data_IF_503169446230
#
_entry.id   IF_503169446230
#
_cell.length_a   1.000
_cell.length_b   1.000
_cell.length_c   1.000
_cell.angle_alpha   90.00
_cell.angle_beta   90.00
_cell.angle_gamma   90.00
#
_symmetry.space_group_name_H-M   'P 1'
#
loop_
_entity.id
_entity.type
_entity.pdbx_description
1 polymer ?
#
# COMPACT_ATOMS: atom_id res chain seq x y z
N UNK A 1 -8.29 -46.25 0.96
CA UNK A 1 -7.86 -45.09 1.59
C UNK A 1 -8.50 -43.43 1.52
N UNK A 2 -8.71 -43.28 2.96
CA UNK A 2 -9.67 -42.19 3.21
C UNK A 2 -8.82 -41.03 2.35
N UNK A 3 -9.63 -40.62 1.53
CA UNK A 3 -9.10 -39.04 0.75
C UNK A 3 -9.37 -38.01 1.97
N UNK A 4 -8.33 -37.24 2.94
CA UNK A 4 -8.94 -36.42 3.58
C UNK A 4 -8.94 -35.56 2.55
N UNK A 5 -9.85 -34.67 2.27
CA UNK A 5 -10.13 -33.69 1.16
C UNK A 5 -9.67 -32.29 1.85
N UNK A 6 -8.75 -32.50 2.17
CA UNK A 6 -8.41 -30.46 2.83
C UNK A 6 -9.16 -29.29 1.82
N UNK A 7 -9.82 -28.94 2.82
CA UNK A 7 -10.61 -27.89 1.98
C UNK A 7 -10.41 -26.35 2.13
N UNK A 8 -10.05 -25.59 1.52
CA UNK A 8 -10.25 -24.11 1.79
C UNK A 8 -11.20 -23.35 2.66
N UNK A 9 -12.12 -24.15 3.08
CA UNK A 9 -12.80 -23.44 4.21
C UNK A 9 -11.53 -24.29 5.65
N UNK A 10 -11.42 -25.27 5.81
CA UNK A 10 -10.73 -25.75 6.78
C UNK A 10 -9.50 -25.61 6.66
N UNK A 11 -8.60 -24.85 5.91
CA UNK A 11 -7.26 -24.26 5.59
C UNK A 11 -7.63 -22.69 6.44
N UNK A 12 -8.57 -22.18 5.97
CA UNK A 12 -9.36 -20.91 6.50
C UNK A 12 -9.70 -20.48 8.27
N UNK A 13 -10.47 -21.52 8.07
CA UNK A 13 -10.84 -22.13 9.80
C UNK A 13 -9.49 -22.08 10.70
N UNK A 14 -8.60 -23.06 10.15
CA UNK A 14 -7.29 -23.58 10.77
C UNK A 14 -6.50 -22.37 11.21
N UNK A 15 -6.29 -21.30 9.98
CA UNK A 15 -5.55 -20.29 9.84
C UNK A 15 -6.13 -19.01 11.05
N UNK A 16 -7.63 -18.79 10.77
CA UNK A 16 -7.85 -18.02 11.54
C UNK A 16 -7.87 -18.12 13.19
N UNK A 17 -8.28 -19.25 13.45
CA UNK A 17 -8.31 -19.75 14.67
C UNK A 17 -6.76 -19.67 15.46
N UNK A 18 -5.83 -20.40 14.77
CA UNK A 18 -4.57 -19.99 15.08
C UNK A 18 -4.01 -18.36 15.02
N UNK A 19 -4.47 -17.96 14.19
CA UNK A 19 -4.18 -16.41 14.32
C UNK A 19 -4.72 -15.54 15.40
N UNK A 20 -6.01 -15.96 15.85
CA UNK A 20 -6.69 -14.95 17.13
C UNK A 20 -5.48 -15.55 18.12
N UNK A 21 -4.76 -16.33 18.60
CA UNK A 21 -3.81 -16.76 19.40
C UNK A 21 -2.41 -16.41 19.33
N UNK A 22 -2.17 -15.65 18.22
CA UNK A 22 -1.29 -14.84 17.87
C UNK A 22 -0.79 -13.65 18.79
N UNK A 23 0.61 -13.64 19.27
CA UNK A 23 0.66 -11.95 20.25
C UNK A 23 1.21 -11.24 18.80
N UNK A 24 1.28 -12.21 18.03
CA UNK A 24 1.59 -10.77 16.41
C UNK A 24 0.56 -9.76 16.45
N UNK A 25 -0.82 -10.21 16.80
CA UNK A 25 -1.93 -9.44 16.76
C UNK A 25 -2.16 -8.12 17.48
N UNK A 26 -1.60 -8.74 18.58
CA UNK A 26 -2.21 -7.54 20.14
C UNK A 26 -1.06 -6.45 19.87
N UNK A 27 0.31 -6.26 19.00
CA UNK A 27 1.47 -5.37 18.85
C UNK A 27 0.96 -4.59 17.60
N UNK A 28 0.37 -5.01 16.72
CA UNK A 28 0.12 -4.55 15.30
C UNK A 28 -1.56 -3.79 15.05
N UNK A 29 -2.05 -2.88 14.93
CA UNK A 29 -3.19 -2.32 14.06
C UNK A 29 -3.01 -2.68 12.60
N UNK A 30 -1.91 -3.08 11.53
CA UNK A 30 -1.77 -2.84 10.67
C UNK A 30 -2.33 -4.15 9.76
N UNK A 31 -3.44 -3.66 8.67
CA UNK A 31 -3.87 -4.62 7.91
C UNK A 31 -3.18 -5.49 7.43
N UNK A 32 -1.83 -5.40 7.04
CA UNK A 32 -0.85 -5.94 6.19
C UNK A 32 -0.27 -7.47 7.32
N UNK A 33 0.14 -6.84 8.60
CA UNK A 33 0.04 -7.89 9.36
C UNK A 33 -0.70 -9.07 10.09
N UNK A 34 -2.00 -8.82 10.04
CA UNK A 34 -2.85 -9.46 10.03
C UNK A 34 -3.23 -10.49 9.19
N UNK A 35 -3.11 -10.07 7.77
CA UNK A 35 -2.54 -10.94 6.57
C UNK A 35 -1.55 -12.10 6.64
N UNK A 36 -0.23 -11.26 6.75
CA UNK A 36 0.67 -12.63 7.04
C UNK A 36 0.37 -13.53 7.75
N UNK A 37 -0.18 -12.83 8.95
CA UNK A 37 -0.47 -14.44 10.31
C UNK A 37 -1.55 -14.92 9.38
N UNK A 38 -2.21 -14.81 8.90
CA UNK A 38 -3.46 -15.63 8.11
C UNK A 38 -2.73 -16.77 7.11
N UNK A 39 -2.06 -15.76 6.62
CA UNK A 39 -1.18 -16.58 5.21
C UNK A 39 -0.06 -17.85 5.70
N UNK A 40 0.62 -17.15 6.87
CA UNK A 40 1.33 -17.77 7.70
C UNK A 40 0.96 -19.14 8.12
N UNK A 41 -0.49 -19.38 8.71
CA UNK A 41 -1.13 -20.55 9.30
C UNK A 41 -1.30 -21.52 7.76
N UNK A 42 -1.94 -20.66 6.80
CA UNK A 42 -2.90 -21.32 5.92
C UNK A 42 -1.37 -22.39 4.88
N UNK A 43 -0.21 -21.38 4.83
CA UNK A 43 0.90 -22.20 4.39
C UNK A 43 1.05 -23.71 5.31
N UNK A 44 1.33 -23.39 6.53
CA UNK A 44 1.48 -24.01 7.71
C UNK A 44 0.35 -25.70 7.46
N UNK A 45 -0.96 -25.29 7.35
CA UNK A 45 -1.91 -26.04 7.13
C UNK A 45 -1.70 -27.29 5.61
N UNK A 46 -1.55 -26.79 4.97
CA UNK A 46 -1.20 -27.21 3.79
C UNK A 46 0.28 -27.95 3.47
N UNK A 47 1.42 -26.82 4.45
CA UNK A 47 2.61 -28.21 4.80
C UNK A 47 2.45 -29.19 5.73
N UNK A 48 1.62 -29.38 6.44
CA UNK A 48 1.23 -30.44 7.04
C UNK A 48 1.25 -32.02 6.63
N UNK A 49 0.21 -31.46 5.21
CA UNK A 49 0.44 -32.97 4.39
C UNK A 49 2.11 -33.47 3.80
N UNK A 50 2.87 -34.39 4.04
CA UNK A 50 4.23 -34.56 3.85
C UNK A 50 4.38 -34.42 2.15
N UNK A 51 3.18 -35.09 1.24
CA UNK A 51 3.35 -35.22 0.14
C UNK A 51 3.06 -33.59 -0.59
N UNK A 52 2.72 -32.20 0.40
CA UNK A 52 2.27 -30.99 0.17
C UNK A 52 3.65 -30.36 0.48
N UNK A 53 4.11 -30.81 1.47
CA UNK A 53 5.45 -29.99 1.83
C UNK A 53 6.77 -30.51 0.64
N UNK A 54 6.91 -31.92 0.38
CA UNK A 54 7.77 -32.34 -0.44
C UNK A 54 8.10 -31.79 -2.22
N UNK A 55 6.92 -31.70 -2.17
CA UNK A 55 6.32 -30.70 -3.29
C UNK A 55 6.98 -29.71 -3.43
N UNK A 56 7.19 -28.95 -2.31
CA UNK A 56 7.06 -27.34 -1.49
C UNK A 56 8.66 -27.15 -1.73
N UNK A 57 9.36 -28.00 -1.24
CA UNK A 57 10.39 -28.00 -1.30
C UNK A 57 11.12 -28.36 -2.30
N UNK A 58 11.25 -29.33 -3.23
CA UNK A 58 11.68 -29.67 -4.47
C UNK A 58 11.03 -28.20 -5.64
N UNK A 59 10.27 -27.87 -5.43
CA UNK A 59 9.74 -27.07 -6.30
C UNK A 59 9.79 -25.37 -5.99
N UNK A 60 9.79 -25.20 -4.75
CA UNK A 60 9.65 -23.70 -4.59
C UNK A 60 11.21 -23.75 -3.58
N UNK A 61 11.75 -24.40 -2.14
CA UNK A 61 12.58 -24.18 -2.25
C UNK A 61 13.87 -24.24 -2.78
N UNK A 62 13.74 -25.39 -3.70
CA UNK A 62 14.52 -26.01 -4.76
C UNK A 62 15.82 -26.61 -3.77
N UNK A 63 15.32 -27.76 -2.91
CA UNK A 63 16.33 -28.15 -1.93
C UNK A 63 16.03 -29.82 -1.60
N UNK A 64 17.14 -31.04 -1.97
CA UNK A 64 16.47 -32.38 -1.94
C UNK A 64 16.48 -32.75 -0.61
N UNK A 65 16.81 -31.65 0.52
CA UNK A 65 16.94 -32.00 1.56
C UNK A 65 14.86 -32.33 2.26
N UNK A 66 15.04 -33.69 3.06
CA UNK A 66 13.72 -33.61 3.43
C UNK A 66 13.40 -32.89 4.77
N UNK A 67 12.40 -32.55 5.06
CA UNK A 67 11.89 -31.60 6.30
C UNK A 67 11.13 -32.62 7.44
N UNK A 68 11.45 -32.02 8.71
CA UNK A 68 10.37 -32.25 9.72
C UNK A 68 9.28 -31.22 9.21
N UNK A 69 7.97 -31.26 10.25
CA UNK A 69 6.97 -30.31 9.93
C UNK A 69 7.64 -28.86 9.86
N UNK A 70 7.21 -28.47 8.95
CA UNK A 70 7.05 -26.73 8.91
C UNK A 70 5.87 -25.93 9.99
N UNK A 71 6.53 -25.62 10.86
CA UNK A 71 5.90 -24.95 11.94
C UNK A 71 5.92 -22.77 11.66
N UNK A 72 4.69 -22.65 11.61
CA UNK A 72 4.25 -21.21 12.10
C UNK A 72 5.11 -20.97 13.58
N UNK A 73 5.81 -20.00 13.65
CA UNK A 73 6.79 -19.16 14.53
C UNK A 73 6.50 -17.63 14.68
N UNK A 74 5.99 -16.94 16.13
CA UNK A 74 5.73 -16.17 16.54
C UNK A 74 6.86 -15.50 16.27
N UNK A 75 6.09 -13.96 15.62
CA UNK A 75 7.61 -12.88 15.07
C UNK A 75 7.56 -12.49 16.40
N UNK A 76 8.79 -13.09 16.87
CA UNK A 76 9.43 -12.31 18.32
C UNK A 76 9.78 -11.13 17.99
N UNK A 77 10.66 -10.68 16.77
CA UNK A 77 11.21 -9.71 16.16
C UNK A 77 10.66 -9.43 14.30
N UNK A 78 11.45 -8.09 14.10
CA UNK A 78 10.96 -8.20 12.79
C UNK A 78 11.76 -8.84 11.89
N UNK A 79 13.10 -9.52 12.71
CA UNK A 79 13.94 -9.87 11.72
C UNK A 79 13.75 -11.80 12.01
N UNK A 80 12.54 -12.02 12.52
CA UNK A 80 12.28 -13.93 13.07
C UNK A 80 11.25 -14.29 11.96
N UNK A 81 12.04 -15.27 11.21
CA UNK A 81 11.30 -15.64 10.37
C UNK A 81 9.93 -16.73 10.46
N UNK A 82 9.11 -16.49 9.69
CA UNK A 82 7.26 -17.00 9.70
C UNK A 82 7.23 -18.34 9.74
N UNK A 83 7.71 -19.20 9.08
CA UNK A 83 7.94 -20.91 9.72
C UNK A 83 9.46 -21.75 9.68
N UNK A 84 9.55 -22.15 10.59
CA UNK A 84 10.82 -22.87 10.81
C UNK A 84 10.36 -24.45 10.59
N UNK A 85 11.56 -25.26 10.07
CA UNK A 85 11.59 -26.46 9.91
C UNK A 85 13.26 -26.69 10.42
N UNK A 86 13.17 -28.30 10.99
CA UNK A 86 14.29 -28.92 10.94
C UNK A 86 14.71 -29.84 9.58
N UNK A 87 15.83 -29.30 8.62
CA UNK A 87 16.36 -30.30 7.57
C UNK A 87 17.25 -31.33 7.49
N UNK A 88 18.17 -31.17 8.82
CA UNK A 88 19.03 -32.38 9.43
C UNK A 88 18.68 -32.12 10.56
N UNK A 89 18.69 -33.32 11.66
CA UNK A 89 18.34 -33.27 13.10
C UNK A 89 20.08 -33.02 13.89
N UNK A 90 20.01 -32.01 14.71
CA UNK A 90 21.17 -32.01 15.65
C UNK A 90 21.62 -34.04 16.12
N UNK A 91 22.69 -34.42 15.45
CA UNK A 91 23.58 -35.27 16.20
C UNK A 91 24.16 -34.48 16.47
N UNK A 92 24.53 -35.52 18.25
CA UNK A 92 25.86 -34.82 18.82
C UNK A 92 27.24 -35.14 18.53
N UNK A 93 27.31 -35.56 17.08
CA UNK A 93 28.57 -35.92 16.81
C UNK A 93 29.15 -35.32 15.25
N UNK A 94 28.08 -33.98 14.24
CA UNK A 94 28.33 -33.19 13.97
C UNK A 94 27.67 -32.16 14.16
N UNK A 95 28.73 -31.20 14.14
CA UNK A 95 27.56 -29.23 14.00
C UNK A 95 26.92 -28.95 12.75
N UNK A 96 26.48 -30.33 11.97
CA UNK A 96 25.84 -29.85 10.75
C UNK A 96 24.54 -30.04 10.62
N UNK A 97 24.05 -29.25 11.60
CA UNK A 97 22.26 -28.98 11.72
C UNK A 97 21.98 -28.36 10.30
N UNK A 98 20.73 -28.11 9.90
CA UNK A 98 20.22 -27.47 8.81
C UNK A 98 18.96 -27.65 9.13
N UNK A 99 18.21 -25.76 8.77
CA UNK A 99 16.59 -25.97 9.18
C UNK A 99 16.63 -24.84 7.91
N UNK A 100 15.66 -24.83 7.88
CA UNK A 100 14.46 -23.86 6.75
C UNK A 100 13.72 -23.12 7.53
N UNK A 101 14.04 -21.54 7.26
CA UNK A 101 13.08 -20.64 7.31
C UNK A 101 12.47 -20.10 6.31
N UNK A 102 11.22 -19.47 6.87
CA UNK A 102 10.46 -19.16 5.22
C UNK A 102 9.57 -18.11 6.22
N UNK A 103 10.40 -16.69 5.23
CA UNK A 103 9.46 -15.10 5.30
C UNK A 103 8.72 -15.05 4.17
N UNK A 104 7.45 -14.42 4.74
CA UNK A 104 6.70 -13.82 4.25
C UNK A 104 6.14 -12.73 3.73
N UNK A 105 5.90 -11.92 3.22
CA UNK A 105 5.87 -10.49 2.95
C UNK A 105 4.60 -10.19 2.07
N UNK A 106 3.55 -9.55 2.50
CA UNK A 106 2.04 -9.26 1.49
C UNK A 106 2.49 -7.59 1.82
N UNK A 107 3.30 -6.85 2.08
CA UNK A 107 3.65 -5.23 2.07
C UNK A 107 4.67 -5.05 2.20
N UNK A 108 5.41 -4.71 0.78
CA UNK A 108 6.90 -4.24 0.34
C UNK A 108 8.03 -4.64 0.25
N UNK A 109 8.92 -4.82 -0.31
CA UNK A 109 9.85 -5.43 -0.67
C UNK A 109 10.53 -5.97 0.39
N UNK A 110 11.50 -6.94 0.42
CA UNK A 110 12.44 -7.27 1.84
C UNK A 110 13.69 -6.27 1.28
N UNK A 111 14.72 -5.89 2.28
CA UNK A 111 15.71 -5.38 2.39
C UNK A 111 16.61 -6.88 2.22
N UNK A 112 17.94 -6.19 1.44
CA UNK A 112 19.11 -6.86 2.09
C UNK A 112 19.42 -7.22 2.76
N UNK A 113 19.25 -6.29 3.88
CA UNK A 113 20.00 -5.87 5.10
C UNK A 113 18.90 -7.01 5.96
N UNK A 114 17.77 -6.65 6.05
CA UNK A 114 16.46 -7.93 6.91
C UNK A 114 16.95 -9.35 5.95
N UNK A 115 17.27 -9.54 4.69
CA UNK A 115 17.65 -10.98 4.44
C UNK A 115 19.12 -11.61 5.03
N UNK A 116 20.25 -10.78 5.20
CA UNK A 116 20.91 -11.04 5.58
C UNK A 116 20.64 -11.27 7.00
N UNK A 117 20.21 -10.37 7.65
CA UNK A 117 20.09 -11.20 8.94
C UNK A 117 19.03 -12.20 9.56
N UNK A 118 17.99 -12.35 8.70
CA UNK A 118 17.23 -13.25 9.04
C UNK A 118 18.13 -14.55 8.42
N UNK A 119 18.77 -14.86 7.76
CA UNK A 119 19.67 -15.99 7.00
C UNK A 119 20.82 -16.04 8.31
N UNK A 120 21.02 -14.77 8.73
CA UNK A 120 22.42 -14.75 10.15
C UNK A 120 21.93 -15.36 11.11
N UNK A 121 20.63 -15.17 11.48
CA UNK A 121 19.61 -15.82 12.93
C UNK A 121 19.54 -17.24 12.34
N UNK A 122 19.79 -18.05 11.73
CA UNK A 122 19.80 -19.05 11.29
C UNK A 122 21.01 -20.16 11.68
N UNK A 123 21.61 -19.66 12.03
CA UNK A 123 23.43 -20.23 11.93
C UNK A 123 23.93 -20.42 10.68
N UNK A 124 25.20 -20.40 11.37
CA UNK A 124 26.46 -20.57 10.25
C UNK A 124 26.48 -21.84 9.42
N UNK A 125 25.89 -22.82 9.39
CA UNK A 125 25.97 -23.75 8.08
C UNK A 125 25.66 -23.53 6.83
N UNK A 126 26.11 -23.78 5.93
CA UNK A 126 25.57 -23.58 4.71
C UNK A 126 24.54 -24.30 4.25
N UNK A 127 24.15 -25.20 4.74
CA UNK A 127 22.91 -26.02 4.45
C UNK A 127 21.63 -25.29 5.35
N UNK A 128 21.79 -24.07 5.79
CA UNK A 128 20.18 -23.31 5.79
C UNK A 128 20.20 -22.85 5.03
N UNK A 129 18.26 -22.83 4.90
CA UNK A 129 17.73 -22.00 3.80
C UNK A 129 16.87 -21.15 4.10
N UNK A 130 16.88 -19.56 3.82
CA UNK A 130 15.99 -18.96 3.87
C UNK A 130 15.32 -18.50 2.81
N UNK A 131 13.91 -19.16 3.02
CA UNK A 131 13.03 -18.77 1.24
C UNK A 131 12.01 -17.35 1.72
N UNK A 132 12.48 -16.67 0.75
CA UNK A 132 11.83 -15.20 1.05
C UNK A 132 10.30 -15.52 0.05
N UNK A 133 9.37 -14.95 0.13
CA UNK A 133 8.13 -15.01 -0.15
C UNK A 133 7.13 -13.26 -0.54
N UNK A 134 7.51 -12.86 -1.64
CA UNK A 134 6.75 -11.67 -1.53
C UNK A 134 5.81 -11.66 -2.92
N UNK A 135 5.13 -10.24 -2.61
CA UNK A 135 4.59 -10.03 -3.97
C UNK A 135 5.71 -9.57 -5.61
N UNK A 136 4.96 -10.19 -6.84
CA UNK A 136 5.72 -10.58 -8.02
C UNK A 136 6.11 -8.77 -7.82
N UNK A 137 5.58 -7.59 -7.85
CA UNK A 137 5.97 -6.31 -7.71
C UNK A 137 6.71 -5.92 -6.28
N UNK A 138 7.10 -6.58 -5.70
CA UNK A 138 8.19 -6.19 -4.57
C UNK A 138 8.88 -7.29 -4.67
N UNK A 139 8.96 -8.14 -5.19
CA UNK A 139 9.97 -9.24 -5.88
C UNK A 139 11.17 -8.33 -6.99
N UNK A 140 10.68 -7.64 -7.60
CA UNK A 140 11.78 -6.96 -8.70
C UNK A 140 12.65 -5.98 -8.20
N UNK A 141 12.82 -5.61 -6.53
CA UNK A 141 13.90 -4.49 -5.83
C UNK A 141 15.07 -5.75 -5.68
N UNK A 142 15.36 -6.79 -5.74
CA UNK A 142 16.14 -7.64 -5.37
C UNK A 142 17.30 -8.69 -6.32
N UNK A 143 17.18 -8.14 -7.31
CA UNK A 143 17.39 -8.76 -8.89
C UNK A 143 18.88 -8.30 -8.46
N UNK A 144 19.71 -9.11 -8.09
CA UNK A 144 21.30 -8.89 -8.24
C UNK A 144 22.24 -8.91 -6.74
N UNK A 145 21.44 -8.66 -5.83
CA UNK A 145 21.89 -9.17 -4.46
C UNK A 145 21.60 -10.00 -3.65
N UNK A 146 20.71 -11.28 -3.71
CA UNK A 146 19.97 -12.38 -2.97
C UNK A 146 21.36 -12.83 -2.23
N UNK A 147 21.90 -12.56 -0.79
CA UNK A 147 22.49 -13.53 -0.07
C UNK A 147 22.37 -15.19 -0.16
N UNK A 148 23.65 -15.66 0.22
CA UNK A 148 24.23 -17.11 -0.13
C UNK A 148 23.00 -17.76 0.45
N UNK A 149 22.43 -18.60 0.23
CA UNK A 149 21.19 -19.65 1.12
C UNK A 149 19.96 -18.95 1.56
N UNK A 150 19.89 -18.27 0.43
CA UNK A 150 18.57 -17.58 0.50
C UNK A 150 17.69 -17.77 -0.93
N UNK A 151 16.28 -17.96 -0.86
CA UNK A 151 15.89 -18.44 -1.95
C UNK A 151 14.59 -17.08 -2.25
N UNK A 152 14.79 -16.74 -2.92
CA UNK A 152 14.01 -16.07 -3.27
C UNK A 152 12.52 -15.65 -4.20
N UNK A 153 11.15 -16.12 -3.85
CA UNK A 153 10.11 -16.30 -4.95
C UNK A 153 8.62 -15.26 -4.64
N UNK A 154 7.69 -15.56 -5.16
CA UNK A 154 7.08 -14.56 -5.39
C UNK A 154 5.31 -15.56 -5.23
N UNK A 155 4.41 -14.91 -4.17
CA UNK A 155 2.70 -15.39 -4.08
C UNK A 155 2.33 -16.00 -5.53
N UNK A 156 2.30 -15.14 -6.69
CA UNK A 156 2.24 -15.57 -8.02
C UNK A 156 2.94 -17.02 -8.67
N UNK A 157 4.07 -16.51 -8.23
CA UNK A 157 5.07 -18.35 -8.68
C UNK A 157 4.50 -19.12 -7.68
N UNK A 158 4.13 -18.95 -6.65
CA UNK A 158 3.62 -20.19 -5.70
C UNK A 158 2.18 -20.37 -6.35
N UNK A 159 1.59 -19.93 -6.29
CA UNK A 159 0.07 -20.46 -6.86
C UNK A 159 -0.05 -20.95 -8.22
N UNK A 160 0.81 -20.83 -8.95
CA UNK A 160 1.08 -20.86 -10.67
C UNK A 160 1.81 -22.06 -10.54
N UNK A 161 2.92 -22.86 -9.58
CA UNK A 161 3.93 -23.89 -10.16
C UNK A 161 2.98 -24.82 -9.07
N UNK A 162 2.87 -24.92 -7.52
CA UNK A 162 2.40 -25.43 -6.68
C UNK A 162 1.16 -26.47 -7.31
N UNK A 163 -0.03 -25.70 -7.55
CA UNK A 163 -0.64 -26.56 -8.08
C UNK A 163 -0.52 -27.43 -8.98
N UNK A 164 0.42 -27.77 -9.91
CA UNK A 164 0.98 -28.64 -10.84
C UNK A 164 1.69 -29.48 -10.11
N UNK A 165 2.30 -29.00 -9.19
CA UNK A 165 3.73 -30.12 -8.12
C UNK A 165 2.63 -30.44 -6.92
N UNK A 166 1.75 -30.47 -6.48
CA UNK A 166 0.72 -30.81 -5.92
C UNK A 166 -0.68 -30.70 -5.76
N UNK A 167 -1.04 -31.38 -7.28
CA UNK A 167 -2.17 -31.14 -7.44
C UNK A 167 -3.70 -31.64 -6.98
N UNK A 168 -3.08 -32.66 -5.45
CA UNK A 168 -4.11 -32.65 -4.76
C UNK A 168 -5.01 -31.89 -3.77
N UNK A 169 -3.73 -30.43 -4.06
CA UNK A 169 -4.24 -29.31 -3.13
C UNK A 169 -4.24 -28.40 -3.91
N UNK A 170 -4.28 -28.34 -5.13
CA UNK A 170 -3.85 -27.68 -6.41
C UNK A 170 -4.75 -26.52 -5.92
N UNK A 171 -6.43 -26.04 -5.42
CA UNK A 171 -6.81 -25.17 -5.08
C UNK A 171 -6.31 -24.48 -3.88
N UNK A 172 -5.49 -24.54 -2.61
CA UNK A 172 -5.39 -24.61 -1.42
C UNK A 172 -4.15 -23.61 -1.83
N UNK A 173 -3.47 -24.08 -3.05
CA UNK A 173 -1.94 -23.44 -3.34
C UNK A 173 -2.29 -22.33 -4.17
N UNK A 174 -3.68 -22.20 -5.11
CA UNK A 174 -4.19 -21.54 -5.68
C UNK A 174 -4.70 -19.94 -5.48
N UNK A 175 -5.28 -20.45 -3.93
CA UNK A 175 -6.08 -19.58 -2.91
C UNK A 175 -4.81 -18.78 -1.86
N UNK A 176 -3.88 -19.92 -1.54
CA UNK A 176 -2.38 -18.78 -0.66
C UNK A 176 -1.92 -18.12 -1.96
N UNK A 177 -1.57 -18.36 -3.16
CA UNK A 177 -1.14 -17.34 -4.06
C UNK A 177 -2.19 -16.27 -3.89
N UNK A 178 -3.09 -16.31 -4.55
CA UNK A 178 -4.66 -15.13 -4.80
C UNK A 178 -4.33 -14.52 -3.47
N UNK A 179 -4.54 -14.62 -2.29
CA UNK A 179 -4.77 -13.82 -1.31
C UNK A 179 -3.15 -13.31 -0.69
N UNK A 180 -2.13 -14.24 -1.18
CA UNK A 180 -0.74 -13.56 -0.73
C UNK A 180 -0.41 -12.46 -1.92
N UNK A 181 -0.79 -12.72 -3.19
CA UNK A 181 -0.42 -11.46 -4.29
C UNK A 181 -1.71 -10.28 -4.16
N UNK A 182 -2.82 -10.69 -3.91
CA UNK A 182 -3.62 -9.95 -3.45
C UNK A 182 -3.63 -8.98 -2.13
N UNK A 183 -2.76 -9.46 -0.67
CA UNK A 183 -3.39 -9.21 0.15
C UNK A 183 -2.61 -7.73 0.62
N UNK A 184 -3.46 -6.97 1.25
CA UNK A 184 -2.78 -5.56 1.12
C UNK A 184 -3.29 -4.63 -0.01
N UNK A 185 -3.72 -5.36 -0.93
CA UNK A 185 -3.47 -4.68 -2.22
C UNK A 185 -5.10 -3.65 -2.09
N UNK A 186 -5.46 -2.36 -2.02
CA UNK A 186 -6.64 -1.87 -2.54
C UNK A 186 -7.39 -2.54 -3.22
N UNK A 187 -8.26 -3.37 -2.56
CA UNK A 187 -9.41 -3.86 -3.55
C UNK A 187 -10.42 -2.63 -3.74
N UNK A 188 -10.24 -2.22 -5.20
CA UNK A 188 -11.38 -0.39 -5.44
C UNK A 188 -12.40 -1.23 -6.00
N UNK A 189 -13.36 -1.82 -4.59
CA UNK A 189 -14.36 -2.06 -4.48
C UNK A 189 -14.94 -0.77 -3.81
N UNK A 190 -15.45 0.37 -4.20
CA UNK A 190 -15.83 1.42 -3.88
C UNK A 190 -17.08 1.06 -4.82
N UNK A 191 -18.65 1.27 -4.45
CA UNK A 191 -19.69 1.20 -5.14
C UNK A 191 -20.18 2.84 -5.59
N UNK A 192 -19.07 3.35 -6.22
CA UNK A 192 -19.11 4.44 -7.10
C UNK A 192 -19.49 4.27 -8.34
N UNK A 193 -20.00 5.25 -8.89
CA UNK A 193 -20.31 5.45 -10.46
C UNK A 193 -19.20 6.64 -11.08
N UNK A 194 -18.07 5.70 -11.36
CA UNK A 194 -16.94 7.07 -11.85
C UNK A 194 -17.32 7.68 -12.98
N UNK A 195 -18.28 7.56 -14.04
CA UNK A 195 -19.01 8.39 -14.79
C UNK A 195 -19.82 9.87 -14.24
N UNK A 196 -20.12 8.88 -13.30
CA UNK A 196 -21.15 9.83 -12.60
C UNK A 196 -21.00 10.84 -11.35
N UNK A 197 -19.63 10.86 -10.85
CA UNK A 197 -18.47 11.16 -10.30
C UNK A 197 -17.41 12.40 -11.41
N UNK A 198 -16.96 11.66 -12.21
CA UNK A 198 -15.62 12.67 -12.43
C UNK A 198 -16.51 13.55 -13.58
N UNK A 199 -17.46 13.32 -14.20
CA UNK A 199 -17.99 14.25 -15.03
C UNK A 199 -18.66 15.39 -14.81
N UNK A 200 -19.07 15.37 -13.85
CA UNK A 200 -19.56 16.63 -13.39
C UNK A 200 -19.19 17.90 -12.53
N UNK A 201 -19.41 18.65 -13.34
CA UNK A 201 -18.85 20.18 -12.88
C UNK A 201 -18.53 20.57 -11.92
N UNK A 202 -20.26 20.82 -10.94
CA UNK A 202 -20.58 20.37 -9.85
C UNK A 202 -19.53 19.83 -8.85
N UNK A 203 -19.12 18.70 -8.85
CA UNK A 203 -18.38 17.44 -8.16
C UNK A 203 -16.92 18.29 -8.13
N UNK A 204 -16.68 18.65 -9.59
CA UNK A 204 -15.60 18.94 -9.78
C UNK A 204 -15.50 20.24 -9.15
N UNK A 205 -16.31 21.15 -8.83
CA UNK A 205 -15.86 22.41 -8.15
C UNK A 205 -15.71 22.45 -6.75
N UNK A 206 -16.66 21.94 -6.04
CA UNK A 206 -16.84 21.14 -4.46
C UNK A 206 -15.47 20.74 -4.49
N UNK A 207 -14.66 19.47 -4.96
CA UNK A 207 -13.88 19.25 -4.90
C UNK A 207 -13.00 19.94 -4.68
N UNK A 208 -12.36 21.06 -5.84
CA UNK A 208 -11.87 21.73 -5.78
C UNK A 208 -11.95 22.80 -4.91
N UNK A 209 -13.00 23.24 -4.67
CA UNK A 209 -12.84 24.28 -3.16
C UNK A 209 -12.67 23.60 -1.60
N UNK A 210 -13.04 22.13 -1.62
CA UNK A 210 -12.32 22.10 -0.15
C UNK A 210 -10.95 21.44 -0.53
N UNK A 211 -10.55 21.25 -1.69
CA UNK A 211 -8.80 21.16 -2.28
C UNK A 211 -8.67 22.70 -1.80
N UNK A 212 -8.51 24.15 -1.70
CA UNK A 212 -8.43 25.16 -1.78
C UNK A 212 -8.35 25.74 -0.13
N UNK A 213 -9.49 25.09 0.50
CA UNK A 213 -9.41 24.93 2.11
C UNK A 213 -8.32 24.35 2.48
N UNK A 214 -7.66 23.19 2.00
CA UNK A 214 -6.16 22.58 2.38
C UNK A 214 -5.14 23.84 2.13
N UNK A 215 -5.27 24.34 0.22
CA UNK A 215 -4.24 24.60 0.42
C UNK A 215 -4.21 26.08 1.45
N UNK A 216 -5.28 26.80 1.65
CA UNK A 216 -5.04 28.08 2.64
C UNK A 216 -4.64 27.68 3.85
N UNK A 217 -5.53 26.72 4.31
CA UNK A 217 -5.19 26.49 5.85
C UNK A 217 -3.16 25.77 5.85
N UNK A 218 -2.45 25.25 5.27
CA UNK A 218 -1.56 24.71 4.98
C UNK A 218 -1.18 25.95 4.91
N UNK A 219 -0.94 26.76 4.00
CA UNK A 219 -0.26 27.96 3.83
C UNK A 219 -0.34 29.45 5.27
N UNK A 220 -1.38 29.25 5.35
CA UNK A 220 -1.83 29.89 6.81
C UNK A 220 -0.73 29.62 8.30
N UNK A 221 -1.01 28.31 8.12
CA UNK A 221 -0.82 27.91 9.46
C UNK A 221 0.54 26.91 9.73
N UNK A 222 0.94 26.47 8.21
CA UNK A 222 2.54 25.61 8.42
C UNK A 222 2.89 26.25 7.25
N UNK A 223 3.10 27.41 6.89
CA UNK A 223 3.77 27.83 5.52
C UNK A 223 4.09 26.84 4.68
N UNK A 224 3.04 26.39 4.29
CA UNK A 224 3.91 25.11 3.57
C UNK A 224 2.69 24.87 2.25
N UNK A 225 3.00 24.21 1.65
CA UNK A 225 2.38 23.86 0.19
C UNK A 225 1.66 22.60 0.47
N UNK A 226 0.58 21.98 0.42
CA UNK A 226 0.47 20.44 0.27
C UNK A 226 0.96 20.11 -1.11
N UNK A 227 1.28 18.24 -0.53
CA UNK A 227 2.12 17.45 -1.44
C UNK A 227 1.57 16.29 -1.18
N UNK A 228 1.66 15.16 -2.70
CA UNK A 228 1.16 13.61 -1.79
C UNK A 228 2.60 13.23 -0.93
N UNK A 229 2.74 12.56 -0.08
CA UNK A 229 4.16 11.82 0.55
C UNK A 229 4.12 11.19 -0.47
N UNK A 230 5.70 11.02 -0.53
CA UNK A 230 6.49 9.91 -0.77
C UNK A 230 7.53 8.97 0.39
N UNK A 231 6.68 9.09 1.33
CA UNK A 231 7.22 7.60 2.14
C UNK A 231 6.93 6.44 1.68
N UNK A 232 8.55 5.41 2.15
CA UNK A 232 9.07 4.48 1.61
C UNK A 232 7.67 3.65 2.58
N UNK A 233 7.48 2.56 2.00
CA UNK A 233 6.36 1.55 2.18
C UNK A 233 4.98 2.22 2.42
N UNK A 234 4.48 3.01 2.60
CA UNK A 234 3.25 3.77 2.39
C UNK A 234 2.37 3.11 1.55
N UNK A 235 1.60 2.58 1.79
CA UNK A 235 0.10 2.19 1.27
C UNK A 235 -0.76 2.66 0.48
N UNK A 236 -1.10 3.91 0.79
CA UNK A 236 -1.91 4.52 0.31
C UNK A 236 -1.22 5.92 -0.07
N UNK A 237 -2.51 6.41 -0.51
CA UNK A 237 -2.37 8.16 -1.35
C UNK A 237 -2.41 8.98 -0.06
N UNK A 238 -1.37 9.89 0.44
CA UNK A 238 -1.83 11.09 1.77
C UNK A 238 -1.45 12.21 0.82
N UNK A 239 -2.15 12.94 0.92
CA UNK A 239 -2.29 14.72 0.44
C UNK A 239 -1.90 15.13 1.81
N UNK A 240 -0.75 15.66 1.87
CA UNK A 240 -0.65 16.31 3.11
C UNK A 240 0.68 17.75 2.93
N UNK A 241 0.64 18.33 4.18
CA UNK A 241 1.45 19.70 4.70
C UNK A 241 1.81 19.30 6.37
N UNK A 242 3.25 19.89 6.73
CA UNK A 242 3.96 19.26 7.43
C UNK A 242 4.09 18.35 8.30
N UNK A 243 3.35 17.13 8.02
CA UNK A 243 3.28 16.14 9.01
C UNK A 243 4.35 15.32 8.57
N UNK A 244 5.64 15.09 10.06
CA UNK A 244 5.91 13.79 10.23
C UNK A 244 5.79 13.07 11.31
N UNK A 245 6.77 12.58 11.59
CA UNK A 245 6.88 11.32 12.79
C UNK A 245 6.30 12.20 14.08
N UNK A 246 7.45 13.62 14.39
CA UNK A 246 7.34 14.63 15.77
C UNK A 246 6.31 15.64 15.62
N UNK A 247 5.81 15.52 14.23
CA UNK A 247 4.88 17.21 14.22
C UNK A 247 3.64 16.53 13.21
N UNK A 248 2.79 17.66 14.26
CA UNK A 248 0.98 17.50 13.86
C UNK A 248 1.05 18.17 11.86
N UNK A 249 0.65 17.66 11.18
CA UNK A 249 0.56 18.64 9.91
C UNK A 249 -1.30 18.22 9.62
N UNK A 250 -1.60 18.95 8.53
CA UNK A 250 -2.63 18.83 7.77
C UNK A 250 -2.33 17.95 6.74
N UNK A 251 -3.87 17.25 6.52
CA UNK A 251 -4.08 16.02 5.91
C UNK A 251 -5.36 16.47 4.71
N UNK A 252 -5.46 16.02 3.69
CA UNK A 252 -6.88 15.87 3.32
C UNK A 252 -7.67 14.23 3.19
N UNK A 253 -8.34 14.02 4.13
CA UNK A 253 -8.75 12.54 4.12
C UNK A 253 -10.17 12.39 3.62
N UNK A 254 -10.51 11.22 4.36
CA UNK A 254 -12.28 10.46 4.77
C UNK A 254 -12.89 11.82 5.31
N UNK A 255 -13.85 12.30 4.29
CA UNK A 255 -15.56 13.37 4.78
C UNK A 255 -15.83 12.86 6.42
N UNK A 256 -15.25 14.22 7.45
CA UNK A 256 -15.84 13.25 8.80
C UNK A 256 -15.78 14.82 9.66
N UNK A 257 -17.34 14.82 9.84
CA UNK A 257 -17.60 15.72 10.30
C UNK A 257 -18.07 16.94 9.71
N UNK A 258 -18.58 16.70 8.44
CA UNK A 258 -18.44 17.59 7.28
C UNK A 258 -17.16 18.33 6.27
N UNK A 259 -16.37 18.26 7.26
CA UNK A 259 -14.87 18.42 6.74
C UNK A 259 -14.14 17.15 6.16
N UNK A 260 -13.52 17.52 4.58
CA UNK A 260 -12.39 16.51 4.43
C UNK A 260 -10.97 16.88 4.75
N UNK A 261 -10.83 18.00 5.70
CA UNK A 261 -9.39 18.81 5.71
C UNK A 261 -8.86 18.29 7.51
N UNK A 262 -8.20 17.54 7.59
CA UNK A 262 -7.70 17.25 9.15
C UNK A 262 -6.50 17.55 9.75
N UNK A 263 -6.66 17.72 10.52
CA UNK A 263 -5.19 17.67 11.64
C UNK A 263 -5.18 15.70 12.21
N UNK A 264 -3.83 15.99 11.57
CA UNK A 264 -3.32 14.56 11.31
C UNK A 264 -1.36 14.84 11.87
N UNK A 265 -1.98 13.78 13.38
CA UNK A 265 -0.40 13.45 13.93
C UNK A 265 -0.16 11.79 13.94
N UNK A 266 0.88 11.35 13.77
CA UNK A 266 1.43 10.20 13.48
C UNK A 266 0.55 9.34 14.57
N UNK A 267 0.22 8.34 14.60
CA UNK A 267 -0.49 7.21 15.75
C UNK A 267 -1.01 8.06 16.28
N UNK A 268 -2.14 9.01 16.03
CA UNK A 268 -2.99 9.38 16.58
C UNK A 268 -4.44 9.58 15.74
N UNK A 269 -5.29 9.39 16.11
CA UNK A 269 -7.27 9.76 15.17
C UNK A 269 -6.77 11.52 14.71
N UNK A 270 -7.28 11.28 13.55
CA UNK A 270 -7.36 12.89 12.59
C UNK A 270 -8.35 13.52 13.76
N UNK A 271 -8.19 14.54 13.47
CA UNK A 271 -9.23 16.01 13.57
C UNK A 271 -9.71 16.63 12.70
N UNK A 272 -10.98 16.80 12.43
CA UNK A 272 -11.41 17.35 11.34
C UNK A 272 -10.74 18.54 11.40
N UNK A 273 -10.80 19.21 11.03
CA UNK A 273 -10.61 20.83 10.52
C UNK A 273 -11.89 21.47 10.96
N UNK A 274 -13.35 21.04 11.07
CA UNK A 274 -14.45 22.35 10.91
C UNK A 274 -14.57 23.30 9.84
N UNK A 275 -14.25 23.43 8.40
CA UNK A 275 -14.21 23.87 7.70
C UNK A 275 -14.48 23.28 6.25
N UNK A 276 -15.57 23.27 5.94
CA UNK A 276 -16.44 22.64 4.56
C UNK A 276 -16.10 23.37 3.58
N UNK A 277 -17.25 23.71 2.76
CA UNK A 277 -17.41 24.25 1.73
C UNK A 277 -17.64 25.85 2.31
N UNK A 278 -16.99 26.90 1.54
CA UNK A 278 -17.51 28.01 2.30
C UNK A 278 -17.92 29.16 1.11
N UNK A 279 -19.16 29.75 0.97
CA UNK A 279 -20.50 30.04 0.12
C UNK A 279 -20.56 31.69 0.11
N UNK A 280 -20.20 32.10 1.31
CA UNK A 280 -20.40 33.26 1.89
C UNK A 280 -19.05 34.30 1.93
N UNK A 281 -18.88 35.50 2.44
CA UNK A 281 -17.84 36.25 2.51
C UNK A 281 -17.72 36.40 4.47
N UNK A 282 -18.92 35.92 5.07
CA UNK A 282 -18.82 36.01 6.27
C UNK A 282 -18.03 34.68 7.03
N UNK A 283 -18.79 33.18 6.18
CA UNK A 283 -18.21 32.07 6.26
C UNK A 283 -16.36 32.30 6.15
N UNK A 284 -16.19 32.91 4.62
CA UNK A 284 -14.95 33.14 4.01
C UNK A 284 -13.86 34.22 5.70
N UNK A 285 -14.46 34.97 6.27
CA UNK A 285 -13.90 35.83 7.23
C UNK A 285 -13.76 34.87 8.78
N UNK A 286 -14.82 34.36 8.93
CA UNK A 286 -15.05 32.80 10.50
C UNK A 286 -13.59 31.82 9.95
N UNK A 287 -13.74 31.45 8.64
CA UNK A 287 -12.73 30.40 8.24
C UNK A 287 -11.26 31.00 8.35
N UNK A 288 -11.19 32.30 7.85
CA UNK A 288 -9.82 32.86 8.22
C UNK A 288 -9.25 33.26 9.97
N UNK A 289 -10.24 33.51 10.34
CA UNK A 289 -10.34 33.64 12.20
C UNK A 289 -9.41 32.32 12.99
N UNK A 290 -10.61 31.77 12.36
CA UNK A 290 -10.17 30.01 13.27
C UNK A 290 -8.61 29.57 12.47
N UNK A 291 -8.50 29.65 11.27
CA UNK A 291 -6.88 29.72 11.04
C UNK A 291 -6.05 30.73 11.67
N UNK A 292 -5.99 31.94 11.59
CA UNK A 292 -5.29 32.77 12.18
C UNK A 292 -5.14 32.65 14.04
N UNK A 293 -6.38 32.09 14.46
CA UNK A 293 -6.43 31.60 15.70
C UNK A 293 -5.23 30.10 15.80
N UNK A 294 -5.47 29.27 15.30
CA UNK A 294 -4.77 27.95 15.49
C UNK A 294 -3.49 28.59 14.68
N UNK A 295 -2.96 29.57 14.11
CA UNK A 295 -1.74 29.92 13.82
C UNK A 295 -1.33 30.71 15.06
N UNK A 296 -1.87 31.25 15.57
CA UNK A 296 -0.86 32.13 17.11
C UNK A 296 -0.94 31.11 18.22
N UNK A 297 -1.59 30.04 18.18
CA UNK A 297 -1.51 28.94 18.91
C UNK A 297 -0.91 27.54 18.99
N UNK A 298 0.70 28.03 18.02
CA UNK A 298 1.27 26.88 17.83
C UNK A 298 1.71 25.55 18.80
N UNK A 299 1.50 25.60 19.71
CA UNK A 299 1.75 24.47 20.28
C UNK A 299 1.53 23.36 20.32
N UNK A 300 -0.40 23.03 18.87
CA UNK A 300 -0.60 21.90 18.84
C UNK A 300 0.11 21.47 17.74
N UNK A 301 0.88 22.08 17.40
CA UNK A 301 2.38 21.16 15.93
C UNK A 301 3.33 20.09 16.62
N UNK A 302 3.65 20.57 18.03
CA UNK A 302 3.98 19.76 18.72
C UNK A 302 3.70 18.30 19.16
N UNK A 303 4.62 17.17 19.72
CA UNK A 303 4.21 15.90 19.79
C UNK A 303 3.90 16.28 21.57
N UNK A 304 4.06 17.44 21.88
CA UNK A 304 3.69 16.78 23.89
C UNK A 304 2.44 17.59 23.79
N UNK A 305 1.68 18.27 23.00
CA UNK A 305 0.49 19.28 23.03
C UNK A 305 -0.76 18.81 22.72
N UNK A 306 -1.85 18.49 23.12
CA UNK A 306 -2.91 18.55 23.11
C UNK A 306 -3.48 19.04 21.57
N UNK A 307 -4.27 18.19 20.66
CA UNK A 307 -4.91 18.55 19.28
C UNK A 307 -5.91 19.98 19.76
N UNK A 308 -6.27 20.68 19.39
CA UNK A 308 -7.01 21.70 19.20
C UNK A 308 -8.37 21.23 19.83
N UNK A 309 -9.26 21.74 20.14
CA UNK A 309 -10.88 21.32 19.90
C UNK A 309 -11.00 22.68 18.86
N UNK A 310 -11.92 21.72 17.91
CA UNK A 310 -11.74 22.71 16.40
C UNK A 310 -13.77 23.45 16.28
N UNK A 311 -14.65 23.21 17.45
CA UNK A 311 -15.31 23.56 17.35
C UNK A 311 -16.84 23.16 16.19
N UNK A 312 -17.44 23.98 15.92
CA UNK A 312 -18.83 23.86 14.65
C UNK A 312 -18.51 24.03 13.56
N UNK A 313 -18.78 23.26 12.66
CA UNK A 313 -18.27 23.22 11.18
C UNK A 313 -18.90 24.56 10.81
N UNK A 314 -17.73 25.27 10.20
CA UNK A 314 -17.42 26.65 9.18
C UNK A 314 -17.42 26.07 7.64
N UNK A 315 -19.34 26.82 7.16
CA UNK A 315 -19.62 26.52 5.88
C UNK A 315 -20.41 25.75 5.84
N UNK A 316 -20.34 24.76 4.66
CA UNK A 316 -21.73 23.57 3.98
C UNK A 316 -20.74 22.15 4.02
N UNK A 317 -21.45 21.55 4.80
CA UNK A 317 -20.47 20.35 4.87
C UNK A 317 -20.38 19.43 3.56
N UNK A 318 -19.36 18.86 3.17
CA UNK A 318 -19.07 18.23 1.73
C UNK A 318 -19.77 17.52 1.62
N UNK A 319 -20.51 17.50 -0.01
CA UNK A 319 -21.02 16.21 -0.12
C UNK A 319 -21.18 14.80 -0.27
N UNK A 320 -21.51 13.85 -0.49
CA UNK A 320 -21.32 12.51 -0.78
C UNK A 320 -20.60 12.19 -1.75
N UNK A 321 -21.01 13.12 -2.78
CA UNK A 321 -20.26 12.75 -4.08
C UNK A 321 -18.49 13.35 -3.87
N UNK A 322 -18.48 14.28 -2.95
CA UNK A 322 -16.92 14.45 -2.77
C UNK A 322 -16.28 13.70 -2.32
N UNK A 323 -16.58 12.83 -1.49
CA UNK A 323 -16.25 11.59 -0.67
C UNK A 323 -15.90 10.34 -1.60
N UNK A 324 -17.15 10.27 -2.46
CA UNK A 324 -16.97 9.12 -3.79
C UNK A 324 -15.67 9.56 -4.84
N UNK A 325 -15.44 10.96 -5.01
CA UNK A 325 -14.71 11.44 -6.07
C UNK A 325 -13.44 11.26 -5.37
N UNK A 326 -12.88 11.66 -4.17
CA UNK A 326 -12.16 11.56 -3.44
C UNK A 326 -11.42 9.55 -3.29
N UNK A 327 -12.49 8.90 -3.12
CA UNK A 327 -12.12 7.72 -2.70
C UNK A 327 -11.37 7.28 -4.36
N UNK A 328 -12.23 7.17 -5.47
CA UNK A 328 -11.66 6.82 -6.75
C UNK A 328 -10.39 7.29 -7.13
N UNK A 329 -10.14 8.67 -7.09
CA UNK A 329 -9.14 9.53 -7.13
C UNK A 329 -7.56 8.89 -6.60
N UNK A 330 -8.05 8.53 -4.77
CA UNK A 330 -7.13 7.89 -4.53
C UNK A 330 -6.33 6.89 -4.54
N UNK A 331 -7.69 6.14 -5.04
CA UNK A 331 -7.42 4.93 -5.71
C UNK A 331 -6.20 4.91 -6.99
N UNK A 332 -6.60 5.85 -7.85
CA UNK A 332 -6.09 6.41 -8.72
C UNK A 332 -4.39 6.61 -8.50
N UNK A 333 -4.07 7.84 -7.45
CA UNK A 333 -2.86 8.07 -7.35
C UNK A 333 -2.51 6.94 -6.17
N UNK A 334 -2.85 5.36 -6.31
CA UNK A 334 -1.83 4.73 -5.15
C UNK A 334 -0.91 4.38 -5.17
N UNK A 335 0.17 4.58 -4.59
CA UNK A 335 1.09 4.24 -4.44
C UNK A 335 1.69 2.61 -4.45
N UNK A 336 0.90 1.77 -4.11
CA UNK A 336 0.97 0.21 -4.27
C UNK A 336 0.55 0.12 -5.71
N UNK A 337 -0.71 0.19 -6.08
CA UNK A 337 -1.41 0.35 -7.49
C UNK A 337 -0.57 0.29 -8.30
N UNK A 338 0.19 1.58 -8.47
CA UNK A 338 1.15 2.40 -9.14
C UNK A 338 2.38 1.59 -9.12
N UNK A 339 2.82 0.96 -8.48
CA UNK A 339 4.36 -0.01 -8.34
C UNK A 339 4.14 -1.62 -8.89
N UNK A 340 2.77 -1.78 -8.81
CA UNK A 340 2.11 -2.78 -8.96
C UNK A 340 2.07 -2.93 -10.75
N UNK A 341 2.32 -1.57 -11.47
CA UNK A 341 1.93 -1.18 -12.69
C UNK A 341 3.26 -0.67 -13.11
N UNK A 342 4.59 -0.61 -12.25
CA UNK A 342 6.02 -0.36 -12.39
C UNK A 342 6.58 1.04 -12.33
N UNK A 343 5.91 2.01 -11.82
CA UNK A 343 5.78 3.14 -11.09
C UNK A 343 6.43 3.14 -9.79
N UNK A 344 7.38 3.82 -9.40
CA UNK A 344 7.64 4.70 -8.11
C UNK A 344 7.30 6.04 -7.71
N UNK A 345 6.70 6.52 -6.80
CA UNK A 345 7.13 7.84 -6.51
C UNK A 345 8.15 8.64 -6.96
N UNK A 346 8.00 9.50 -7.06
CA UNK A 346 9.01 10.67 -7.82
C UNK A 346 9.47 11.33 -6.58
N UNK A 347 10.47 11.67 -6.43
CA UNK A 347 11.44 12.04 -5.09
C UNK A 347 10.51 13.31 -4.55
N UNK A 348 10.50 13.67 -2.99
CA UNK A 348 9.55 14.68 -2.60
C UNK A 348 9.91 16.10 -3.44
N UNK A 349 11.13 16.44 -3.66
CA UNK A 349 11.69 17.28 -4.04
C UNK A 349 11.01 17.91 -5.69
N UNK A 350 10.65 16.35 -6.28
CA UNK A 350 10.39 16.82 -7.59
C UNK A 350 8.72 16.98 -7.80
N UNK A 351 8.25 16.36 -6.44
CA UNK A 351 6.34 15.93 -6.24
C UNK A 351 6.54 17.15 -7.02
N UNK A 352 5.17 17.36 -7.05
CA UNK A 352 4.50 18.82 -7.83
C UNK A 352 3.92 18.95 -6.17
N UNK A 353 3.86 20.25 -6.01
CA UNK A 353 2.56 20.81 -4.87
C UNK A 353 1.12 20.85 -5.07
N UNK A 354 -0.07 20.90 -4.53
CA UNK A 354 -0.84 21.17 -5.17
C UNK A 354 -1.34 22.54 -5.29
N UNK A 355 -1.66 23.02 -6.89
CA UNK A 355 -1.25 24.27 -7.90
C UNK A 355 -3.06 24.74 -7.46
N UNK A 356 -3.07 25.98 -8.01
CA UNK A 356 -4.55 26.90 -7.84
C UNK A 356 -5.25 26.12 -9.28
N UNK A 357 -4.48 25.34 -10.28
CA UNK A 357 -4.93 24.58 -11.23
C UNK A 357 -5.03 23.30 -11.37
N UNK A 358 -3.71 22.90 -10.88
CA UNK A 358 -3.71 20.80 -10.40
C UNK A 358 -3.27 20.53 -9.37
N UNK A 359 -4.07 19.33 -9.37
CA UNK A 359 -4.11 18.37 -8.62
C UNK A 359 -2.92 17.02 -8.98
N UNK A 360 -1.84 16.95 -8.56
CA UNK A 360 -1.29 16.10 -9.70
C UNK A 360 -0.15 15.21 -8.71
N UNK A 361 -0.05 14.22 -8.94
CA UNK A 361 1.26 13.03 -8.66
C UNK A 361 2.55 13.04 -9.75
N UNK A 362 3.63 12.81 -9.07
CA UNK A 362 4.63 12.49 -10.16
C UNK A 362 5.23 11.12 -10.03
N UNK A 363 5.80 10.91 -10.87
CA UNK A 363 5.99 8.92 -10.87
C UNK A 363 7.28 8.96 -11.81
N UNK A 364 8.17 7.79 -11.29
CA UNK A 364 9.49 7.19 -12.09
C UNK A 364 9.18 5.95 -12.44
N UNK A 365 9.47 5.94 -13.93
CA UNK A 365 9.45 3.89 -14.09
C UNK A 365 10.27 3.78 -13.82
N UNK A 366 9.73 2.35 -12.79
CA UNK A 366 11.14 1.48 -12.14
C UNK A 366 11.83 0.69 -13.33
N UNK A 367 13.16 0.48 -13.22
CA UNK A 367 14.15 0.45 -13.40
C UNK A 367 14.36 1.07 -14.63
N UNK A 368 13.83 2.11 -15.07
CA UNK A 368 14.02 3.12 -16.23
C UNK A 368 15.52 4.22 -15.37
N UNK A 369 16.78 4.37 -16.14
CA UNK A 369 17.61 5.02 -15.37
C UNK A 369 17.46 6.59 -16.12
N UNK A 370 17.00 6.91 -17.31
CA UNK A 370 16.82 7.78 -18.37
C UNK A 370 16.24 8.85 -17.57
N UNK A 371 15.75 9.03 -16.29
CA UNK A 371 15.10 9.98 -15.37
C UNK A 371 13.63 10.52 -15.69
N UNK A 372 13.37 9.78 -16.90
CA UNK A 372 12.09 10.46 -17.62
C UNK A 372 10.71 10.53 -16.26
N UNK A 373 10.35 11.73 -15.97
CA UNK A 373 9.20 11.54 -15.22
C UNK A 373 7.70 11.43 -16.05
N UNK A 374 6.48 10.86 -15.38
CA UNK A 374 5.16 10.89 -15.44
C UNK A 374 4.59 11.44 -14.70
N UNK A 375 3.24 12.18 -14.89
CA UNK A 375 2.68 12.83 -13.90
C UNK A 375 1.35 12.01 -14.64
N UNK A 376 0.25 11.86 -13.02
CA UNK A 376 -1.30 11.88 -13.15
C UNK A 376 -1.79 12.88 -12.71
N UNK A 377 -2.69 13.16 -13.48
CA UNK A 377 -3.24 14.50 -12.67
C UNK A 377 -4.99 14.64 -13.09
N UNK A 378 -5.34 15.62 -12.35
CA UNK A 378 -7.28 15.96 -12.82
C UNK A 378 -6.76 17.67 -12.88
N UNK A 379 -7.85 18.17 -13.00
CA UNK A 379 -7.99 19.86 -12.96
C UNK A 379 -7.31 20.25 -14.25
N UNK A 380 -6.83 21.65 -14.25
CA UNK A 380 -5.66 21.67 -15.95
C UNK A 380 -6.32 23.51 -16.02
N UNK A 381 -7.62 23.60 -15.31
CA UNK A 381 -8.38 25.18 -16.01
C UNK A 381 -8.15 25.28 -13.96
N UNK A 382 -8.90 27.01 -13.97
CA UNK A 382 -9.49 27.89 -12.93
C UNK A 382 -10.59 27.11 -12.35
N UNK A 383 -11.55 26.63 -12.77
CA UNK A 383 -12.86 26.44 -13.19
C UNK A 383 -12.96 25.01 -12.91
N UNK A 384 -12.12 24.02 -13.02
CA UNK A 384 -12.25 23.02 -12.96
C UNK A 384 -13.65 21.75 -13.53
N UNK A 385 -13.87 22.09 -14.73
CA UNK A 385 -15.09 21.76 -15.31
C UNK A 385 -15.48 19.80 -15.03
N UNK A 386 -14.32 19.04 -14.98
CA UNK A 386 -14.69 17.77 -14.46
C UNK A 386 -13.50 17.08 -13.68
N UNK A 387 -13.43 16.18 -13.12
CA UNK A 387 -12.14 15.26 -12.71
C UNK A 387 -11.86 14.20 -13.50
N UNK A 388 -11.80 14.74 -14.94
CA UNK A 388 -11.11 13.14 -15.73
C UNK A 388 -9.63 13.51 -15.42
N UNK A 389 -8.92 12.08 -15.13
CA UNK A 389 -7.63 11.63 -14.75
C UNK A 389 -7.02 12.27 -16.45
N UNK A 390 -5.75 12.67 -16.43
CA UNK A 390 -4.86 12.94 -17.83
C UNK A 390 -3.47 12.16 -17.26
N UNK A 391 -2.86 11.57 -17.71
CA UNK A 391 -1.17 10.74 -17.94
C UNK A 391 -0.65 11.68 -18.39
N UNK A 392 0.64 11.98 -18.43
CA UNK A 392 1.55 12.77 -19.00
C UNK A 392 2.71 12.05 -19.03
N UNK A 393 3.68 11.48 -19.97
CA UNK A 393 4.94 11.89 -20.13
C UNK A 393 5.46 13.32 -20.06
N UNK A 394 6.46 13.82 -19.24
CA UNK A 394 6.46 14.75 -19.05
C UNK A 394 7.91 15.04 -20.20
N UNK A 395 7.89 16.33 -20.99
CA UNK A 395 9.28 16.19 -22.01
C UNK A 395 10.83 15.75 -21.12
N UNK A 396 11.28 15.85 -21.88
CA UNK A 396 12.99 14.85 -21.74
C UNK A 396 13.78 15.37 -23.04
N UNK A 397 15.12 15.12 -22.98
CA UNK A 397 15.93 15.51 -23.85
C UNK A 397 15.69 15.21 -25.44
N UNK A 398 15.02 13.93 -25.60
CA UNK A 398 14.87 13.26 -26.50
C UNK A 398 13.57 13.01 -27.11
N UNK A 399 12.42 13.74 -26.36
CA UNK A 399 11.19 13.64 -26.51
C UNK A 399 9.95 14.48 -25.92
N UNK A 400 9.22 15.30 -26.76
CA UNK A 400 8.12 16.08 -26.62
C UNK A 400 7.04 15.34 -25.33
N UNK A 401 6.63 16.43 -24.30
CA UNK A 401 5.51 15.83 -23.42
C UNK A 401 4.33 15.10 -24.60
N UNK A 402 3.97 14.55 -23.88
CA UNK A 402 2.77 13.17 -24.56
C UNK A 402 1.84 13.30 -23.34
N UNK A 403 0.40 13.79 -23.43
CA UNK A 403 -0.48 13.53 -22.39
C UNK A 403 -1.80 12.80 -23.22
N UNK A 404 -2.30 11.74 -22.33
CA UNK A 404 -3.64 11.75 -22.56
C UNK A 404 -4.55 11.56 -21.43
N UNK A 405 -6.04 12.07 -22.22
CA UNK A 405 -6.96 12.19 -20.85
C UNK A 405 -7.51 10.31 -20.78
N UNK A 406 -8.06 10.35 -20.21
CA UNK A 406 -8.86 8.93 -19.45
C UNK A 406 -10.05 9.09 -18.99
N UNK A 407 -11.15 9.40 -19.90
CA UNK A 407 -12.86 9.57 -19.36
C UNK A 407 -12.94 8.15 -19.28
N UNK A 408 -13.93 8.09 -18.00
CA UNK A 408 -14.83 6.87 -17.68
C UNK A 408 -16.27 6.28 -18.33
N UNK A 409 -16.19 5.47 -18.75
CA UNK A 409 -17.34 4.71 -19.97
C UNK A 409 -18.39 4.27 -18.72
N UNK A 410 -19.54 4.09 -19.27
CA UNK A 410 -20.70 4.08 -19.27
C UNK A 410 -21.07 2.33 -18.65
N UNK A 411 -21.63 2.22 -17.04
CA UNK A 411 -21.17 0.93 -16.11
C UNK A 411 -20.08 0.45 -16.12
N UNK A 412 -19.23 1.09 -16.41
CA UNK A 412 -17.23 0.94 -15.74
C UNK A 412 -17.74 0.76 -14.34
N UNK A 413 -17.13 -0.56 -13.57
CA UNK A 413 -16.66 -0.50 -12.67
C UNK A 413 -15.48 0.22 -12.33
N UNK A 414 -15.27 0.68 -10.88
CA UNK A 414 -14.21 1.49 -10.45
C UNK A 414 -12.59 0.85 -10.68
N UNK A 415 -12.61 -0.28 -10.23
CA UNK A 415 -11.49 -1.38 -10.36
C UNK A 415 -11.08 -0.84 -12.14
N UNK A 416 -11.71 -1.15 -12.75
CA UNK A 416 -11.55 -1.28 -14.22
C UNK A 416 -11.04 0.44 -15.11
N UNK A 417 -11.69 1.11 -14.31
CA UNK A 417 -11.58 2.78 -14.80
C UNK A 417 -10.05 3.03 -13.80
N UNK A 418 -9.52 2.45 -12.83
CA UNK A 418 -8.43 2.35 -12.04
C UNK A 418 -7.42 2.04 -12.91
N UNK A 419 -7.98 0.46 -13.17
CA UNK A 419 -6.75 0.12 -14.44
C UNK A 419 -6.67 0.57 -15.57
N UNK A 420 -7.40 1.06 -16.58
CA UNK A 420 -7.93 1.71 -17.24
C UNK A 420 -6.41 2.70 -17.46
N UNK A 421 -6.80 3.80 -16.37
CA UNK A 421 -5.81 5.38 -16.09
C UNK A 421 -4.34 4.44 -16.05
N UNK A 422 -4.39 4.02 -15.29
CA UNK A 422 -2.88 2.90 -15.17
C UNK A 422 -2.06 2.25 -16.66
N UNK A 423 -2.70 1.60 -17.19
CA UNK A 423 -2.69 1.17 -18.74
C UNK A 423 -2.50 2.67 -19.47
N UNK A 424 -3.38 3.17 -19.49
CA UNK A 424 -2.95 4.56 -19.98
C UNK A 424 -1.34 5.25 -19.74
N UNK A 425 -1.20 5.50 -18.64
CA UNK A 425 0.31 5.76 -18.11
C UNK A 425 0.78 4.77 -18.62
N UNK A 426 1.22 3.74 -18.48
CA UNK A 426 2.00 2.33 -19.03
C UNK A 426 2.41 2.32 -20.70
N UNK A 427 1.17 3.19 -21.08
CA UNK A 427 1.73 2.88 -22.78
C UNK A 427 2.76 4.13 -23.42
N UNK A 428 2.38 5.15 -22.63
CA UNK A 428 3.66 6.50 -22.73
C UNK A 428 5.06 5.92 -22.28
N UNK A 429 5.43 5.03 -21.59
CA UNK A 429 6.58 3.83 -21.61
C UNK A 429 6.92 3.25 -22.46
N UNK A 430 5.60 2.60 -23.50
CA UNK A 430 5.87 1.86 -24.68
C UNK A 430 6.55 3.11 -26.14
N UNK A 431 7.59 2.43 -26.74
CA UNK A 431 8.10 2.35 -27.87
C UNK A 431 7.65 2.28 -29.13
#
# INVERSE_FOLDING_TARGET
MARSYATVGQMLTYAVDRSMSSPDLEASAEQHTRVEVILRNMLEFVLMSPRSRDAFLHTIARTDHTTGSIVASPRLRRVSPDLLAEMLPTSSESDDSASLAVALRVGGPFSTKELRAMRGALGTSPHHLLLAVSRRSDYSDLDGQVPEGVVVTSWRRLGRRMPKADPGHAHLWATIGEVGENAGRPLVQFPVEPKRLLTKTRTAREFRAHLDVLHQASRTVLGASPRFSTRRGQTEAHLQAGVSRTRTGLEFSEVEHGSPVHLVRTGSTPIPLGIGLLESEEELDAARERLAVLDRRSAWRSENSGLPDLGELIGTAASPEVEGARLLLWAIFNPLLLRDCGFDLAAARRQPALSSTTLSLRLQRRGDDSGTLYRIWVGGDRDWSNLIPRVTREASTDRSEETYAVAPRKSQSTADFVWEVHRALRSLTIV
#
